data_IF_836846909515
#
_entry.id   IF_836846909515
#
_cell.length_a   1.000
_cell.length_b   1.000
_cell.length_c   1.000
_cell.angle_alpha   90.00
_cell.angle_beta   90.00
_cell.angle_gamma   90.00
#
_symmetry.space_group_name_H-M   'P 1'
#
loop_
_entity.id
_entity.type
_entity.pdbx_description
1 polymer ?
#
# COMPACT_ATOMS: atom_id res chain seq x y z
N UNK A 1 -16.49 0.59 -8.48
CA UNK A 1 -16.22 1.24 -7.74
C UNK A 1 -15.71 0.46 -6.08
N UNK A 2 -14.61 -0.08 -5.83
CA UNK A 2 -13.78 -0.50 -4.58
C UNK A 2 -14.00 0.61 -3.51
N UNK A 3 -14.66 -0.05 -2.52
CA UNK A 3 -14.86 0.99 -1.44
C UNK A 3 -13.68 0.50 -0.71
N UNK A 4 -13.12 -1.06 0.21
CA UNK A 4 -12.20 -1.31 0.47
C UNK A 4 -11.61 -2.30 0.09
N UNK A 5 -10.45 -2.35 0.31
CA UNK A 5 -9.98 -4.52 0.45
C UNK A 5 -8.98 -4.39 1.70
N UNK A 6 -8.50 -5.96 1.95
CA UNK A 6 -8.18 -6.42 2.65
C UNK A 6 -6.85 -7.57 2.40
N UNK A 7 -5.98 -7.34 2.73
CA UNK A 7 -4.57 -8.31 2.46
C UNK A 7 -4.53 -8.84 4.29
N UNK A 8 -4.02 -10.38 3.78
CA UNK A 8 -3.35 -10.73 4.91
C UNK A 8 -1.87 -10.59 5.33
N UNK A 9 -1.28 -10.69 6.08
CA UNK A 9 0.20 -10.53 6.55
C UNK A 9 0.34 -10.83 7.59
N UNK A 10 1.32 -11.82 7.82
CA UNK A 10 2.19 -12.23 8.42
C UNK A 10 2.29 -11.92 10.01
N UNK A 11 3.18 -10.73 10.10
CA UNK A 11 3.77 -9.70 11.17
C UNK A 11 3.08 -8.49 11.04
N UNK A 12 1.57 -7.81 11.31
CA UNK A 12 1.02 -6.65 11.25
C UNK A 12 1.80 -5.50 11.69
N UNK A 13 2.67 -5.51 12.89
CA UNK A 13 3.49 -4.28 12.89
C UNK A 13 4.65 -4.19 12.01
N UNK A 14 5.13 -5.43 11.86
CA UNK A 14 5.95 -4.95 10.46
C UNK A 14 5.46 -4.17 9.12
N UNK A 15 4.55 -5.14 8.73
CA UNK A 15 4.10 -4.24 7.93
C UNK A 15 3.66 -3.10 7.82
N UNK A 16 2.24 -3.04 8.95
CA UNK A 16 2.05 -1.50 9.30
C UNK A 16 2.96 -0.18 9.09
N UNK A 17 4.46 -0.52 9.97
CA UNK A 17 5.14 0.21 9.84
C UNK A 17 5.88 0.64 8.41
N UNK A 18 5.96 -0.81 7.25
CA UNK A 18 6.50 -0.29 5.96
C UNK A 18 5.14 -0.06 5.36
N UNK A 19 4.00 -0.14 5.44
CA UNK A 19 2.95 0.28 4.53
C UNK A 19 2.86 2.10 4.98
N UNK A 20 3.01 2.37 6.18
CA UNK A 20 2.59 3.45 6.65
C UNK A 20 4.27 4.20 5.93
N UNK A 21 5.00 3.65 5.80
CA UNK A 21 6.23 4.61 5.40
C UNK A 21 6.12 4.90 4.03
N UNK A 22 6.00 3.96 2.91
CA UNK A 22 5.81 3.73 1.92
C UNK A 22 4.40 4.56 1.41
N UNK A 23 3.30 4.54 1.76
CA UNK A 23 2.05 4.81 1.62
C UNK A 23 2.20 6.65 2.11
N UNK A 24 3.05 6.60 2.51
CA UNK A 24 3.04 8.54 2.83
C UNK A 24 3.01 9.29 1.82
N UNK A 25 4.15 9.13 1.02
CA UNK A 25 3.93 10.24 -0.12
C UNK A 25 2.99 10.18 -0.81
N UNK A 26 2.09 8.87 -1.48
CA UNK A 26 0.47 9.03 -2.03
C UNK A 26 -0.06 9.81 -0.77
N UNK A 27 0.00 10.23 0.28
CA UNK A 27 -1.30 11.07 1.15
C UNK A 27 -2.00 10.03 2.04
N UNK A 28 -1.66 8.55 2.18
CA UNK A 28 -2.08 7.63 3.15
C UNK A 28 -1.57 8.20 4.57
N UNK A 29 -2.70 7.97 5.14
CA UNK A 29 -2.94 7.84 7.06
C UNK A 29 -3.17 6.96 7.40
N UNK A 30 -2.75 6.25 8.36
CA UNK A 30 -3.67 5.05 9.21
C UNK A 30 -4.65 5.50 9.99
N UNK A 31 -5.99 4.88 9.34
CA UNK A 31 -7.37 5.35 9.67
C UNK A 31 -7.66 4.44 10.53
N UNK A 32 -7.61 3.45 11.06
CA UNK A 32 -7.98 2.30 12.28
C UNK A 32 -7.28 1.51 12.21
N UNK A 33 -6.86 1.68 14.12
CA UNK A 33 -5.87 0.84 14.21
C UNK A 33 -6.49 -0.11 15.52
N UNK A 34 -6.39 -1.58 15.67
CA UNK A 34 -6.67 -2.18 16.42
C UNK A 34 -5.57 -3.52 16.62
N UNK A 35 -5.62 -4.34 17.69
CA UNK A 35 -4.42 -5.31 17.78
C UNK A 35 -4.70 -6.48 16.10
N UNK A 36 -5.74 -6.67 15.90
CA UNK A 36 -5.47 -7.69 15.20
C UNK A 36 -5.72 -7.06 13.67
N UNK A 37 -5.96 -5.61 13.39
CA UNK A 37 -5.85 -4.93 12.18
C UNK A 37 -5.82 -3.79 12.00
N UNK A 38 -5.33 -3.39 10.98
CA UNK A 38 -4.86 -1.64 10.48
C UNK A 38 -5.37 -0.69 9.24
N UNK A 39 -6.08 0.05 9.15
CA UNK A 39 -6.04 0.86 7.70
C UNK A 39 -5.99 1.66 7.44
N UNK A 40 -5.49 2.10 6.24
CA UNK A 40 -4.80 3.59 5.35
C UNK A 40 -6.09 3.81 4.78
N UNK A 41 -5.62 5.12 4.66
CA UNK A 41 -7.10 5.79 4.04
C UNK A 41 -6.41 7.27 3.65
N UNK A 42 -6.42 7.46 2.45
CA UNK A 42 -5.68 8.73 1.49
C UNK A 42 -7.04 10.03 1.61
N UNK A 43 -6.69 11.35 1.66
CA UNK A 43 -7.65 12.27 1.50
C UNK A 43 -9.02 12.01 1.47
N UNK A 44 -9.19 11.56 0.27
CA UNK A 44 -10.10 11.49 -1.02
C UNK A 44 -11.00 9.74 -0.46
N UNK A 45 -10.60 9.23 0.13
CA UNK A 45 -11.19 7.79 0.87
C UNK A 45 -12.34 7.90 1.76
N UNK A 46 -12.62 6.62 2.17
CA UNK A 46 -13.41 6.51 3.76
C UNK A 46 -12.90 6.77 4.52
N UNK A 47 -14.21 7.06 5.46
CA UNK A 47 -13.28 7.37 7.13
C UNK A 47 -12.64 6.52 7.87
N UNK A 48 -13.08 5.38 7.29
CA UNK A 48 -12.06 4.21 7.99
C UNK A 48 -11.38 3.25 6.99
N UNK A 49 -11.09 3.86 5.98
CA UNK A 49 -9.70 3.61 4.93
C UNK A 49 -9.77 2.50 4.15
N UNK A 50 -9.36 2.96 3.06
CA UNK A 50 -9.72 1.85 1.26
C UNK A 50 -8.57 1.13 1.94
N UNK A 51 -7.54 0.47 1.88
CA UNK A 51 -6.23 -0.09 2.27
C UNK A 51 -6.34 -0.65 3.96
N UNK A 52 -6.55 -2.55 3.90
CA UNK A 52 -6.53 -2.84 5.06
C UNK A 52 -5.60 -3.80 5.37
N UNK A 53 -4.86 -4.00 6.25
CA UNK A 53 -3.75 -4.94 7.06
C UNK A 53 -4.65 -6.16 7.84
N UNK A 54 -5.11 -7.00 7.75
CA UNK A 54 -5.14 -7.91 9.00
C UNK A 54 -4.46 -9.06 8.82
N UNK A 55 -3.96 -9.50 10.21
CA UNK A 55 -3.12 -10.29 10.45
C UNK A 55 -3.79 -11.60 10.52
N UNK A 56 -2.91 -12.81 9.78
CA UNK A 56 -3.07 -14.30 9.26
C UNK A 56 -2.07 -14.68 8.14
N UNK A 57 -2.23 -15.78 7.47
CA UNK A 57 -1.73 -16.40 6.31
C UNK A 57 -2.10 -15.78 4.81
N UNK A 58 -0.85 -15.30 3.93
CA UNK A 58 -0.68 -14.27 3.08
C UNK A 58 -0.09 -15.12 1.96
N UNK A 59 -1.11 -14.91 0.56
CA UNK A 59 -1.33 -15.53 -0.35
C UNK A 59 -0.46 -14.41 -1.54
N UNK A 60 0.12 -14.90 -2.50
CA UNK A 60 0.70 -14.21 -3.36
C UNK A 60 -0.71 -12.69 -3.96
N UNK A 61 -0.34 -11.67 -4.05
CA UNK A 61 -1.51 -10.58 -4.13
C UNK A 61 -1.28 -9.51 -5.22
N UNK A 62 -1.84 -9.04 -6.06
CA UNK A 62 -1.39 -8.31 -7.29
C UNK A 62 -2.72 -7.09 -6.59
N UNK A 63 -2.20 -5.67 -6.13
CA UNK A 63 -2.95 -4.42 -6.59
C UNK A 63 -2.25 -3.44 -6.47
N UNK A 64 -2.58 -2.26 -6.65
CA UNK A 64 -2.24 -1.01 -6.99
C UNK A 64 -2.76 0.67 -6.67
N UNK A 65 -1.76 1.09 -6.32
CA UNK A 65 -2.31 2.30 -5.83
C UNK A 65 -1.94 3.22 -6.90
N UNK A 66 -3.13 4.37 -7.17
CA UNK A 66 -2.69 5.61 -7.96
C UNK A 66 -1.74 6.15 -7.20
N UNK A 67 -1.09 6.81 -7.79
CA UNK A 67 -0.10 7.84 -7.59
C UNK A 67 -0.61 9.40 -8.87
N UNK A 68 -0.66 10.89 -8.72
CA UNK A 68 -0.49 11.94 -9.42
C UNK A 68 0.61 12.10 -9.96
N UNK A 69 1.41 11.99 -9.68
CA UNK A 69 3.02 12.13 -10.08
C UNK A 69 3.93 11.38 -10.41
N UNK A 70 5.09 11.37 -10.99
CA UNK A 70 6.15 10.42 -11.22
C UNK A 70 6.78 10.69 -9.70
N UNK A 71 6.85 11.71 -9.27
CA UNK A 71 7.74 11.88 -7.95
C UNK A 71 7.08 10.90 -6.70
N UNK A 72 5.80 11.15 -6.92
CA UNK A 72 5.38 10.17 -5.65
C UNK A 72 6.00 8.78 -6.02
N UNK A 73 5.57 8.46 -7.49
CA UNK A 73 6.22 6.81 -7.54
C UNK A 73 7.40 7.23 -7.06
N UNK A 74 8.11 7.60 -7.36
CA UNK A 74 9.75 7.21 -6.76
C UNK A 74 10.24 7.42 -5.43
N UNK A 75 8.76 8.59 -4.68
CA UNK A 75 9.68 8.45 -3.23
C UNK A 75 8.80 7.02 -2.36
N UNK A 76 7.55 6.27 -3.21
CA UNK A 76 7.01 5.35 -2.73
C UNK A 76 8.03 4.44 -2.57
N UNK A 77 8.96 4.01 -3.62
CA UNK A 77 10.14 3.17 -3.94
C UNK A 77 11.16 3.33 -2.93
N UNK A 78 11.37 4.51 -3.10
CA UNK A 78 12.87 4.92 -2.21
C UNK A 78 12.31 4.64 -0.70
N UNK A 79 10.97 4.62 -0.24
CA UNK A 79 10.89 4.54 1.48
C UNK A 79 10.23 3.27 0.91
N UNK A 80 10.51 2.14 0.30
CA UNK A 80 10.15 0.55 0.16
C UNK A 80 11.33 0.35 -0.16
N UNK A 81 12.82 0.75 -0.17
CA UNK A 81 13.99 -0.27 -0.22
C UNK A 81 14.42 -0.09 0.95
N UNK A 82 13.54 0.50 2.29
CA UNK A 82 14.24 0.27 3.19
C UNK A 82 13.38 -0.74 4.34
N UNK A 83 12.70 -1.32 3.22
CA UNK A 83 12.26 -2.62 4.29
C UNK A 83 12.84 -3.61 3.65
N UNK A 84 12.91 -4.49 4.18
CA UNK A 84 13.29 -6.17 3.25
C UNK A 84 12.49 -6.84 2.95
N UNK A 85 11.01 -5.63 1.96
CA UNK A 85 9.74 -6.63 1.40
C UNK A 85 10.80 -6.08 -0.48
N UNK A 86 10.63 -7.26 -1.28
CA UNK A 86 10.71 -7.70 -2.73
C UNK A 86 9.80 -6.45 -3.09
N UNK A 87 9.99 -4.80 -3.35
CA UNK A 87 8.76 -4.26 -4.24
C UNK A 87 8.99 -4.27 -5.55
N UNK A 88 8.36 -5.01 -6.09
CA UNK A 88 8.62 -5.29 -7.97
C UNK A 88 7.97 -3.67 -8.45
N UNK A 89 8.31 -2.97 -8.79
CA UNK A 89 7.75 -1.85 -9.58
C UNK A 89 7.62 -2.32 -10.95
N UNK A 90 6.93 -2.76 -11.05
CA UNK A 90 6.41 -2.54 -13.20
C UNK A 90 6.06 -1.25 -13.04
N UNK A 91 7.08 -0.46 -13.94
CA UNK A 91 6.56 1.02 -14.93
C UNK A 91 5.78 0.29 -15.63
N UNK A 92 4.81 -0.02 -15.43
CA UNK A 92 3.69 -0.01 -16.64
C UNK A 92 3.71 1.21 -17.30
N UNK A 93 4.40 0.99 -18.66
CA UNK A 93 4.29 2.69 -19.70
C UNK A 93 3.02 2.75 -20.16
N UNK A 94 1.64 2.56 -19.35
CA UNK A 94 0.29 2.93 -20.22
C UNK A 94 0.65 4.56 -20.61
N UNK A 95 0.50 4.98 -21.69
CA UNK A 95 0.59 6.25 -21.74
C UNK A 95 -0.80 6.91 -21.57
N UNK A 96 -1.06 7.90 -20.47
CA UNK A 96 -2.45 8.86 -19.65
C UNK A 96 -2.48 7.80 -18.37
N UNK A 97 -1.85 6.64 -17.97
CA UNK A 97 -2.26 6.21 -16.57
C UNK A 97 -1.35 6.26 -15.90
N UNK A 98 -1.25 7.27 -14.65
CA UNK A 98 -0.46 7.50 -13.45
C UNK A 98 -0.88 6.26 -12.58
N UNK A 99 -0.60 5.12 -12.80
CA UNK A 99 -0.99 4.07 -11.74
C UNK A 99 0.19 3.16 -11.35
N UNK A 100 0.44 2.51 -10.31
CA UNK A 100 1.57 1.75 -10.13
C UNK A 100 0.92 0.54 -9.47
N UNK A 101 1.50 -0.60 -10.43
CA UNK A 101 1.61 -2.01 -10.38
C UNK A 101 2.30 -2.31 -9.25
N UNK A 102 1.74 -3.31 -7.76
CA UNK A 102 2.66 -3.77 -7.10
C UNK A 102 2.27 -5.17 -6.73
N UNK A 103 2.70 -6.09 -7.14
CA UNK A 103 2.93 -7.55 -7.02
C UNK A 103 3.79 -7.75 -5.61
N UNK A 104 3.11 -8.21 -4.38
CA UNK A 104 3.67 -8.90 -3.14
C UNK A 104 3.77 -10.33 -3.64
N UNK A 105 5.17 -10.73 -3.63
CA UNK A 105 5.48 -11.95 -3.54
C UNK A 105 5.75 -12.49 -2.22
N UNK A 106 4.73 -13.46 -1.43
CA UNK A 106 5.17 -13.79 -0.39
C UNK A 106 6.09 -14.39 0.23
#
# INVERSE_FOLDING_TARGET
>A
MIDHFEIKVKNLEASKLFYQKTLAPLGYKIAFEIPQAVSFAEPRTAAAGDFWLGQGESDPTHFAFNAETREQVDAFYQAGLVGAVKIMVLQAFVPNITSLIMQLLS
#
